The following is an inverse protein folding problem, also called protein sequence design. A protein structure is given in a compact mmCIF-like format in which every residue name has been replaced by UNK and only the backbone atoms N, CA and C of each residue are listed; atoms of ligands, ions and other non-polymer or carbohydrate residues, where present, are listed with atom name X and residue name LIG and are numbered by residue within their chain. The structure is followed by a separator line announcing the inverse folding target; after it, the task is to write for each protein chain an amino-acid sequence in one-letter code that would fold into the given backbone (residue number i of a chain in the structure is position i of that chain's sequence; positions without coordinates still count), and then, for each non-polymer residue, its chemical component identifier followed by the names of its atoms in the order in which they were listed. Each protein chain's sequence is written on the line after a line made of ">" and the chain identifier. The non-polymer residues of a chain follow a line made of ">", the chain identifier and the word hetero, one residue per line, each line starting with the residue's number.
data_IF_687148503839
#
_entry.id   IF_687148503839
#
_cell.length_a   1.000
_cell.length_b   1.000
_cell.length_c   1.000
_cell.angle_alpha   90.00
_cell.angle_beta   90.00
_cell.angle_gamma   90.00
#
_symmetry.space_group_name_H-M   'P 1'
#
loop_
_entity.id
_entity.type
_entity.pdbx_description
1 polymer ?
#
# COMPACT_ATOMS: atom_id res chain seq x y z
N UNK A 1 4.21 52.65 44.01
CA UNK A 1 5.31 53.06 43.79
C UNK A 1 6.30 51.67 43.93
N UNK A 2 6.52 50.82 42.60
CA UNK A 2 7.46 50.07 42.36
C UNK A 2 6.90 48.37 42.21
N UNK A 3 6.61 48.20 41.43
CA UNK A 3 7.40 47.49 40.47
C UNK A 3 8.26 46.39 40.99
N UNK A 4 7.78 44.64 40.16
CA UNK A 4 8.32 43.87 39.54
C UNK A 4 7.25 42.76 38.68
N UNK A 5 7.71 43.28 37.18
CA UNK A 5 7.66 42.58 36.42
C UNK A 5 7.95 41.07 36.27
N UNK A 6 7.47 39.77 36.85
CA UNK A 6 8.46 39.03 36.93
C UNK A 6 7.97 38.40 34.87
N UNK A 7 9.65 38.20 34.12
CA UNK A 7 9.64 38.01 32.98
C UNK A 7 9.46 36.27 32.96
N UNK A 8 8.82 35.98 31.89
CA UNK A 8 8.40 34.40 31.66
C UNK A 8 8.34 34.28 30.32
N UNK A 9 9.31 34.22 29.58
CA UNK A 9 9.09 33.52 27.86
C UNK A 9 9.69 32.07 28.14
N UNK A 10 8.05 31.06 27.13
CA UNK A 10 8.49 30.74 26.50
C UNK A 10 7.68 30.12 25.43
N UNK A 11 7.62 30.28 24.35
CA UNK A 11 7.08 29.54 23.57
C UNK A 11 7.94 28.51 23.04
N UNK A 12 6.75 27.13 22.50
CA UNK A 12 7.27 26.14 21.62
C UNK A 12 6.20 25.04 21.76
N UNK A 13 5.45 25.15 20.36
CA UNK A 13 4.05 24.61 19.93
C UNK A 13 5.08 23.16 19.79
N UNK A 14 4.32 21.73 20.11
CA UNK A 14 4.80 20.75 20.31
C UNK A 14 4.94 20.15 19.09
N UNK A 15 5.04 19.99 17.81
CA UNK A 15 5.43 19.40 16.81
C UNK A 15 5.33 17.99 17.06
N UNK A 16 4.42 17.43 16.67
CA UNK A 16 4.22 15.83 16.30
C UNK A 16 4.94 15.58 15.22
N UNK A 17 6.10 15.47 15.20
CA UNK A 17 6.91 15.28 14.25
C UNK A 17 6.79 13.29 14.24
N UNK A 18 5.74 13.28 13.10
CA UNK A 18 6.14 11.83 13.11
C UNK A 18 7.26 11.27 12.03
N UNK A 19 8.34 11.01 13.08
CA UNK A 19 9.33 9.98 13.09
C UNK A 19 9.77 10.15 11.41
N UNK A 20 10.92 10.81 10.81
CA UNK A 20 11.53 10.64 9.59
C UNK A 20 12.84 9.48 10.20
N UNK A 21 12.50 8.33 10.66
CA UNK A 21 13.26 7.55 11.20
C UNK A 21 14.25 6.45 9.59
N UNK A 22 15.29 7.33 9.33
CA UNK A 22 16.31 6.66 8.81
C UNK A 22 16.60 5.17 9.01
N UNK A 23 15.63 3.87 8.45
CA UNK A 23 15.73 2.42 9.11
C UNK A 23 17.00 2.26 7.52
N UNK A 24 18.25 1.42 8.05
CA UNK A 24 18.65 0.95 7.08
C UNK A 24 17.36 -0.59 7.17
N UNK A 25 16.84 -0.54 5.80
CA UNK A 25 16.02 -1.50 5.54
C UNK A 25 16.38 -2.68 5.15
N UNK A 26 16.33 -3.73 6.36
CA UNK A 26 16.58 -5.09 5.67
C UNK A 26 15.47 -5.89 4.59
N UNK A 27 15.71 -7.06 4.23
CA UNK A 27 14.85 -7.29 3.19
C UNK A 27 14.18 -7.69 3.89
N UNK A 28 13.46 -8.07 5.31
CA UNK A 28 12.40 -8.16 6.04
C UNK A 28 11.60 -6.68 6.15
N UNK A 29 11.98 -5.76 6.45
CA UNK A 29 11.16 -4.50 6.23
C UNK A 29 10.67 -4.48 4.77
N UNK A 30 11.63 -3.95 3.78
CA UNK A 30 11.47 -4.11 2.82
C UNK A 30 9.98 -4.57 2.23
N UNK A 31 10.07 -6.00 2.28
CA UNK A 31 9.03 -7.13 1.79
C UNK A 31 7.84 -6.45 3.07
N UNK A 32 8.36 -5.94 4.02
CA UNK A 32 6.70 -6.01 4.98
C UNK A 32 6.42 -4.11 4.61
N UNK A 33 6.98 -3.38 3.97
CA UNK A 33 6.77 -2.22 3.32
C UNK A 33 5.86 -2.53 1.98
N UNK A 34 6.35 -3.42 1.34
CA UNK A 34 6.32 -3.62 0.07
C UNK A 34 4.65 -4.67 -0.04
N UNK A 35 4.51 -5.78 0.76
CA UNK A 35 3.11 -5.76 1.16
C UNK A 35 2.34 -5.20 1.94
N UNK A 36 2.76 -3.83 2.72
CA UNK A 36 1.52 -2.86 3.18
C UNK A 36 1.06 -1.92 1.98
N UNK A 37 1.71 -1.90 0.76
CA UNK A 37 1.80 -0.98 -0.20
C UNK A 37 0.84 -1.43 -1.10
N UNK A 38 0.63 -3.16 -1.42
CA UNK A 38 0.10 -3.77 -2.02
C UNK A 38 -1.35 -3.96 -1.22
N UNK A 39 -1.18 -4.22 -0.16
CA UNK A 39 -2.84 -4.24 0.59
C UNK A 39 -3.39 -2.91 0.60
N UNK A 40 -2.25 -1.91 0.79
CA UNK A 40 -3.49 -0.40 0.36
C UNK A 40 -3.85 -0.35 -0.67
N UNK A 41 -2.97 -0.51 -2.05
CA UNK A 41 -4.28 -0.52 -3.11
C UNK A 41 -4.75 -1.44 -3.49
N UNK A 42 -4.94 -2.68 -3.04
CA UNK A 42 -6.20 -3.34 -3.41
C UNK A 42 -7.05 -3.54 -2.67
N UNK A 43 -7.65 -2.83 -1.77
CA UNK A 43 -8.41 -2.37 -0.34
C UNK A 43 -9.29 -2.06 -1.02
N UNK A 44 -10.21 -1.67 -2.20
CA UNK A 44 -11.03 -2.00 -2.72
C UNK A 44 -11.33 -2.88 -3.60
N UNK A 45 -10.65 -4.29 -3.56
CA UNK A 45 -11.12 -5.36 -3.96
C UNK A 45 -11.56 -6.52 -3.00
N UNK A 46 -12.90 -6.38 -2.58
CA UNK A 46 -13.25 -7.21 -1.10
C UNK A 46 -13.12 -9.10 -1.43
N UNK A 47 -12.70 -9.70 -2.95
CA UNK A 47 -12.09 -10.58 -3.43
C UNK A 47 -10.91 -10.99 -3.11
N UNK A 48 -9.73 -10.23 -2.76
CA UNK A 48 -8.17 -9.72 -3.01
C UNK A 48 -7.83 -9.63 -1.39
N UNK A 49 -7.39 -10.92 -0.79
CA UNK A 49 -6.43 -10.56 0.63
C UNK A 49 -4.78 -11.04 -0.01
N UNK A 50 -4.43 -9.88 0.24
CA UNK A 50 -2.55 -10.26 -0.26
C UNK A 50 -1.51 -10.24 0.85
N UNK A 51 -1.40 -11.41 1.99
CA UNK A 51 -0.96 -11.70 3.27
C UNK A 51 0.20 -12.32 2.60
N UNK A 52 0.84 -12.28 1.95
CA UNK A 52 2.03 -12.66 1.78
C UNK A 52 2.54 -12.54 -0.09
N UNK A 53 3.67 -13.09 -0.16
CA UNK A 53 3.90 -12.98 -1.67
C UNK A 53 4.15 -14.32 -2.42
N UNK A 54 3.69 -15.38 -1.95
CA UNK A 54 3.34 -16.38 -2.55
C UNK A 54 1.73 -16.99 -3.01
N UNK A 55 1.15 -17.61 -1.95
CA UNK A 55 0.07 -17.98 -2.16
C UNK A 55 -1.07 -16.82 -2.04
N UNK A 56 -1.10 -15.64 -1.58
CA UNK A 56 -1.80 -14.72 -2.00
C UNK A 56 -1.62 -14.51 -3.49
N UNK A 57 -0.84 -14.57 -4.30
CA UNK A 57 -0.42 -14.36 -5.79
C UNK A 57 -0.66 -15.30 -6.32
N UNK A 58 -1.00 -16.94 -6.05
CA UNK A 58 -1.27 -17.86 -6.75
C UNK A 58 -1.88 -18.56 -7.60
N UNK A 59 -3.37 -17.07 -7.37
CA UNK A 59 -4.66 -17.32 -8.54
C UNK A 59 -4.32 -16.59 -9.59
N UNK A 60 -3.45 -15.27 -9.66
CA UNK A 60 -3.75 -14.17 -10.25
C UNK A 60 -4.45 -12.73 -10.24
N UNK A 61 -5.09 -12.81 -8.82
CA UNK A 61 -6.12 -12.02 -9.19
C UNK A 61 -5.49 -10.92 -8.52
N UNK A 62 -4.15 -10.88 -6.90
CA UNK A 62 -3.82 -9.84 -6.88
C UNK A 62 -3.22 -9.03 -7.73
N UNK A 63 -2.78 -9.72 -9.26
CA UNK A 63 -1.88 -8.96 -9.98
C UNK A 63 -3.29 -8.02 -10.58
N UNK A 64 -4.09 -8.66 -11.39
CA UNK A 64 -5.08 -7.73 -12.38
C UNK A 64 -5.79 -6.88 -11.19
N UNK A 65 -5.83 -7.22 -9.38
CA UNK A 65 -6.19 -6.05 -8.77
C UNK A 65 -5.09 -4.82 -8.99
N UNK A 66 -4.26 -5.26 -8.82
CA UNK A 66 -3.05 -4.23 -8.84
C UNK A 66 -3.13 -3.42 -9.82
N UNK A 67 -3.22 -3.69 -11.10
CA UNK A 67 -3.52 -3.11 -12.87
C UNK A 67 -4.99 -2.26 -12.75
N UNK A 68 -5.83 -2.98 -12.12
CA UNK A 68 -6.99 -2.90 -12.22
C UNK A 68 -7.39 -1.55 -11.59
N UNK A 69 -6.51 -1.22 -10.57
CA UNK A 69 -6.21 0.03 -9.73
C UNK A 69 -5.51 1.40 -10.42
N UNK A 70 -4.50 1.03 -11.26
CA UNK A 70 -3.79 1.91 -12.14
C UNK A 70 -4.64 2.33 -13.27
N UNK A 71 -5.09 1.39 -14.18
CA UNK A 71 -6.38 1.20 -15.27
C UNK A 71 -7.34 0.60 -15.20
N UNK A 72 -8.61 0.88 -14.34
CA UNK A 72 -10.05 0.18 -14.24
C UNK A 72 -10.68 -0.12 -15.37
N UNK A 73 -10.25 1.08 -16.62
CA UNK A 73 -10.74 0.80 -18.20
C UNK A 73 -10.05 -0.31 -18.80
N UNK A 74 -8.70 -1.07 -17.59
CA UNK A 74 -8.46 -1.87 -19.07
C UNK A 74 -9.16 -3.37 -19.07
N UNK A 75 -10.19 -3.88 -18.31
CA UNK A 75 -10.83 -4.90 -18.50
C UNK A 75 -11.89 -4.93 -17.30
N UNK A 76 -12.92 -5.79 -17.14
CA UNK A 76 -14.01 -5.90 -16.12
C UNK A 76 -13.08 -7.01 -14.85
N UNK A 77 -12.57 -6.07 -13.70
CA UNK A 77 -12.23 -7.24 -12.58
C UNK A 77 -13.59 -8.02 -12.01
N UNK A 78 -14.54 -7.35 -11.96
CA UNK A 78 -15.41 -8.27 -11.29
C UNK A 78 -15.85 -9.38 -12.19
N UNK A 79 -15.61 -9.46 -13.57
CA UNK A 79 -16.02 -10.69 -14.38
C UNK A 79 -14.85 -11.69 -13.75
N UNK A 80 -13.90 -11.79 -13.09
CA UNK A 80 -12.84 -13.14 -12.79
C UNK A 80 -12.80 -13.45 -11.38
N UNK A 81 -12.52 -14.76 -11.79
CA UNK A 81 -12.62 -15.87 -10.78
C UNK A 81 -11.08 -16.48 -10.37
N UNK A 82 -10.74 -16.87 -9.00
CA UNK A 82 -10.12 -17.25 -8.33
C UNK A 82 -9.62 -18.76 -9.03
N UNK A 83 -10.26 -19.58 -9.57
CA UNK A 83 -10.48 -20.70 -10.23
C UNK A 83 -9.75 -20.57 -11.80
N UNK A 84 -9.90 -19.27 -12.39
CA UNK A 84 -9.57 -19.48 -13.59
C UNK A 84 -7.84 -18.81 -13.46
N UNK A 85 -7.01 -19.06 -12.90
CA UNK A 85 -6.12 -19.32 -12.44
C UNK A 85 -4.87 -18.71 -13.93
N UNK A 86 -4.87 -19.12 -14.87
CA UNK A 86 -4.30 -19.68 -15.81
C UNK A 86 -4.62 -17.79 -16.81
N UNK A 87 -5.75 -17.71 -16.86
CA UNK A 87 -6.79 -16.96 -17.48
C UNK A 87 -5.95 -15.48 -16.84
N UNK A 88 -6.34 -15.64 -15.40
CA UNK A 88 -6.13 -14.33 -14.75
C UNK A 88 -4.19 -14.00 -14.67
N UNK A 89 -3.25 -14.70 -14.91
CA UNK A 89 -2.62 -14.51 -15.18
C UNK A 89 -1.90 -13.86 -16.33
N UNK A 90 -2.49 -14.80 -17.65
CA UNK A 90 -2.52 -14.39 -19.00
C UNK A 90 -3.45 -13.16 -19.10
N UNK A 91 -3.88 -12.39 -18.45
CA UNK A 91 -4.66 -10.89 -18.60
C UNK A 91 -4.12 -9.95 -17.90
N UNK A 92 -3.23 -10.59 -16.84
CA UNK A 92 -2.69 -9.66 -16.30
C UNK A 92 -1.33 -9.39 -17.00
N UNK A 93 -0.51 -10.48 -17.66
CA UNK A 93 0.48 -10.26 -18.35
C UNK A 93 0.36 -9.35 -19.52
N UNK A 94 -0.58 -9.64 -19.95
CA UNK A 94 -1.30 -9.01 -21.34
C UNK A 94 -1.26 -7.51 -21.28
N UNK A 95 -2.09 -7.17 -20.58
CA UNK A 95 -2.31 -5.49 -19.83
C UNK A 95 -1.48 -5.04 -19.47
N UNK A 96 -0.15 -5.46 -18.52
CA UNK A 96 0.46 -5.14 -18.45
C UNK A 96 2.07 -4.67 -19.50
N UNK A 97 1.81 -5.17 -20.81
CA UNK A 97 2.89 -5.12 -21.96
C UNK A 97 2.73 -4.40 -22.73
N UNK A 98 1.62 -3.00 -22.41
CA UNK A 98 0.95 -1.76 -22.96
C UNK A 98 1.23 -0.61 -22.13
#
# INVERSE_FOLDING_TARGET
>A
MSSFRTFGQSTVMSANQSRTTTVMRSATDIKEVLLRWCKSKTSEYPNVEITNFSSSWADGLAFCALIHHFYPDAFDFNALDAKNRRKNFELAFKTAEY
#
